data_IF_851737279717
#
_entry.id   IF_851737279717
#
_cell.length_a   1.000
_cell.length_b   1.000
_cell.length_c   1.000
_cell.angle_alpha   90.00
_cell.angle_beta   90.00
_cell.angle_gamma   90.00
#
_symmetry.space_group_name_H-M   'P 1'
#
loop_
_entity.id
_entity.type
_entity.pdbx_description
1 polymer ?
#
# COMPACT_ATOMS: atom_id res chain seq x y z
N UNK A 1 2.57 -1.68 -13.95
CA UNK A 1 2.60 -2.32 -12.80
C UNK A 1 1.41 -1.93 -11.46
N UNK A 2 0.91 -0.77 -11.52
CA UNK A 2 -0.33 -0.57 -11.18
C UNK A 2 -1.25 -1.31 -11.02
N UNK A 3 -1.85 -1.52 -11.81
CA UNK A 3 -3.04 -2.66 -12.45
C UNK A 3 -2.34 -4.07 -11.36
N UNK A 4 -1.60 -4.20 -12.13
CA UNK A 4 -0.94 -6.07 -11.07
C UNK A 4 -1.46 -5.88 -9.15
N UNK A 5 -1.00 -4.88 -9.04
CA UNK A 5 -1.39 -4.12 -7.54
C UNK A 5 -2.95 -3.97 -7.12
N UNK A 6 -3.49 -3.35 -7.88
CA UNK A 6 -4.84 -3.20 -8.13
C UNK A 6 -5.14 -4.25 -8.44
N UNK A 7 -5.06 -5.77 -9.05
CA UNK A 7 -5.73 -6.86 -8.74
C UNK A 7 -5.04 -7.57 -7.43
N UNK A 8 -3.98 -7.44 -7.03
CA UNK A 8 -3.93 -8.20 -5.60
C UNK A 8 -4.84 -7.70 -4.32
N UNK A 9 -5.05 -6.00 -4.67
CA UNK A 9 -5.95 -5.72 -3.29
C UNK A 9 -7.25 -5.83 -3.60
N UNK A 10 -7.98 -6.00 -4.98
CA UNK A 10 -9.27 -6.57 -5.19
C UNK A 10 -9.73 -7.96 -5.27
N UNK A 11 -8.67 -9.03 -4.92
CA UNK A 11 -8.81 -9.68 -4.86
C UNK A 11 -8.45 -10.06 -3.35
N UNK A 12 -8.21 -9.39 -2.55
CA UNK A 12 -8.04 -9.48 -1.23
C UNK A 12 -6.29 -10.44 -0.64
N UNK A 13 -5.66 -10.17 -1.70
CA UNK A 13 -4.45 -11.16 -1.80
C UNK A 13 -3.37 -10.32 -1.40
N UNK A 14 -3.16 -9.43 -0.16
CA UNK A 14 -2.56 -8.65 0.40
C UNK A 14 -2.50 -9.24 2.01
N UNK A 15 -1.36 -8.80 2.69
CA UNK A 15 -1.22 -8.54 3.86
C UNK A 15 -0.82 -6.96 4.36
N UNK A 16 -1.06 -6.74 5.54
CA UNK A 16 -0.79 -5.75 6.37
C UNK A 16 0.33 -6.33 7.59
N UNK A 17 1.33 -5.32 7.92
CA UNK A 17 2.35 -5.82 8.91
C UNK A 17 1.73 -4.96 9.99
N UNK A 18 2.60 -5.61 10.97
CA UNK A 18 2.30 -4.92 12.56
C UNK A 18 2.61 -3.64 12.39
N UNK A 19 3.70 -3.31 11.91
CA UNK A 19 3.76 -1.58 11.97
C UNK A 19 2.94 -1.02 10.77
N UNK A 20 2.28 -1.32 9.44
CA UNK A 20 1.62 -0.69 8.88
C UNK A 20 0.09 -0.41 9.88
N UNK A 21 -0.05 -1.32 10.58
CA UNK A 21 -1.29 -1.41 11.07
C UNK A 21 -1.51 -0.66 12.43
N UNK A 22 -0.21 -0.30 13.49
CA UNK A 22 -0.24 0.71 14.26
C UNK A 22 0.09 2.06 13.26
N UNK A 23 0.42 2.34 12.44
CA UNK A 23 0.59 3.98 11.87
C UNK A 23 -1.30 3.90 11.34
N UNK A 24 -1.84 3.07 10.47
CA UNK A 24 -3.13 3.50 10.10
C UNK A 24 -4.07 3.74 11.86
N UNK A 25 -3.75 2.88 12.53
CA UNK A 25 -4.67 2.73 13.82
C UNK A 25 -4.23 4.20 14.42
N UNK A 26 -3.21 4.84 14.26
CA UNK A 26 -2.53 6.55 14.68
C UNK A 26 -3.25 7.73 13.99
N UNK A 27 -3.65 7.77 12.41
CA UNK A 27 -3.48 7.79 11.65
C UNK A 27 -5.64 7.91 11.58
N UNK A 28 -5.70 7.48 12.38
CA UNK A 28 -7.30 7.05 12.29
C UNK A 28 -7.64 6.53 10.80
N UNK A 29 -6.95 5.67 10.34
CA UNK A 29 -7.31 4.59 8.87
C UNK A 29 -6.95 3.32 9.33
N UNK A 30 -8.35 2.97 8.27
CA UNK A 30 -8.62 1.46 8.29
C UNK A 30 -8.27 0.72 6.67
N UNK A 31 -8.40 -0.35 6.65
CA UNK A 31 -7.85 -1.16 5.70
C UNK A 31 -8.57 -0.76 4.08
N UNK A 32 -10.15 0.24 4.29
CA UNK A 32 -10.43 0.17 3.31
C UNK A 32 -10.05 1.81 2.76
N UNK A 33 -9.42 2.32 3.58
CA UNK A 33 -8.70 3.64 2.91
C UNK A 33 -7.50 3.23 2.33
N UNK A 34 -6.59 1.96 2.65
CA UNK A 34 -5.60 1.23 1.79
C UNK A 34 -6.23 0.94 0.79
N UNK A 35 -7.23 0.39 0.50
CA UNK A 35 -8.06 -0.83 -0.76
C UNK A 35 -8.55 0.67 -1.82
N UNK A 36 -9.05 1.52 -0.90
CA UNK A 36 -9.69 3.25 -1.55
C UNK A 36 -7.68 3.95 -2.30
N UNK A 37 -6.79 3.91 -1.74
CA UNK A 37 -5.78 4.01 -2.35
C UNK A 37 -5.15 3.55 -3.34
N UNK A 38 -5.31 2.30 -3.31
CA UNK A 38 -4.33 1.44 -4.39
C UNK A 38 -5.62 1.58 -5.79
N UNK A 39 -7.11 1.62 -5.44
CA UNK A 39 -8.27 2.19 -6.72
C UNK A 39 -8.16 3.93 -6.94
N UNK A 40 -7.81 4.71 -6.50
CA UNK A 40 -8.25 6.11 -6.72
C UNK A 40 -6.52 6.41 -7.14
N UNK A 41 -5.24 5.76 -6.37
CA UNK A 41 -3.95 6.38 -6.83
C UNK A 41 -3.35 6.33 -7.74
N UNK A 42 -2.25 6.17 -7.35
CA UNK A 42 -0.92 6.38 -8.83
C UNK A 42 0.48 5.85 -8.11
N UNK A 43 1.16 5.17 -8.64
CA UNK A 43 2.43 5.33 -7.84
C UNK A 43 3.83 6.38 -8.22
N UNK A 44 3.69 6.83 -7.44
CA UNK A 44 5.10 8.33 -7.22
C UNK A 44 6.09 7.49 -7.26
N UNK A 45 6.32 6.18 -6.78
CA UNK A 45 7.81 6.03 -7.17
C UNK A 45 7.84 4.60 -6.47
N UNK A 46 8.88 3.77 -6.95
CA UNK A 46 9.48 2.64 -7.24
C UNK A 46 10.89 2.62 -6.57
N UNK A 47 10.87 2.14 -5.26
CA UNK A 47 12.85 1.73 -5.12
C UNK A 47 12.59 0.52 -5.29
N UNK A 48 14.33 0.16 -5.67
CA UNK A 48 14.77 -0.97 -5.53
C UNK A 48 15.48 -1.51 -4.60
N UNK A 49 15.24 -2.44 -3.84
CA UNK A 49 16.16 -2.83 -2.57
C UNK A 49 17.79 -3.30 -2.82
N UNK A 50 18.43 -3.02 -2.72
CA UNK A 50 19.82 -3.21 -3.65
C UNK A 50 20.00 -4.40 -2.99
N UNK A 51 20.35 -4.65 -2.32
CA UNK A 51 20.54 -6.38 -0.92
C UNK A 51 19.41 -7.50 -1.41
N UNK A 52 18.27 -6.98 -1.59
CA UNK A 52 17.11 -8.18 -1.68
C UNK A 52 16.48 -8.47 -3.00
N UNK A 53 17.23 -7.46 -4.16
CA UNK A 53 15.94 -7.23 -5.87
C UNK A 53 14.48 -6.97 -5.34
N UNK A 54 14.13 -6.98 -4.07
CA UNK A 54 12.29 -6.64 -3.83
C UNK A 54 12.91 -5.02 -4.62
N UNK A 55 11.17 -4.84 -5.03
CA UNK A 55 10.47 -3.35 -5.25
C UNK A 55 9.34 -3.31 -4.41
N UNK A 56 9.96 -1.76 -3.93
CA UNK A 56 8.81 -1.13 -2.64
C UNK A 56 8.21 -0.37 -3.73
N UNK A 57 6.53 -0.37 -3.42
CA UNK A 57 5.84 1.00 -4.60
C UNK A 57 5.81 2.03 -3.72
N UNK A 58 5.64 3.39 -3.43
CA UNK A 58 5.49 4.56 -2.91
C UNK A 58 3.80 4.90 -3.98
N UNK A 59 2.33 4.97 -3.09
CA UNK A 59 1.46 5.08 -3.92
C UNK A 59 0.95 6.29 -2.91
N UNK A 60 0.52 7.45 -3.70
CA UNK A 60 -0.67 8.02 -3.36
C UNK A 60 -2.04 8.27 -3.72
N UNK A 61 -3.09 8.39 -2.97
CA UNK A 61 -4.26 8.65 -3.60
C UNK A 61 -5.16 8.71 -2.22
N UNK A 62 -6.37 8.65 -2.26
CA UNK A 62 -7.47 9.34 -1.33
C UNK A 62 -8.15 7.97 -0.34
N UNK A 63 -8.19 8.87 0.64
CA UNK A 63 -8.88 7.74 1.38
C UNK A 63 -10.17 7.57 1.31
N UNK A 64 -11.30 7.36 1.89
CA UNK A 64 -12.71 7.17 1.30
C UNK A 64 -13.12 8.07 1.85
N UNK A 65 -12.90 9.19 3.25
CA UNK A 65 -13.50 10.28 3.44
C UNK A 65 -12.56 11.34 2.34
N UNK A 66 -11.65 11.00 1.91
CA UNK A 66 -10.90 11.86 0.61
C UNK A 66 -9.94 12.91 0.77
N UNK A 67 -9.16 12.41 2.19
CA UNK A 67 -8.16 13.16 2.87
C UNK A 67 -6.86 12.14 2.02
N UNK A 68 -5.84 12.92 1.42
CA UNK A 68 -4.69 12.33 0.78
C UNK A 68 -3.88 11.37 1.92
N UNK A 69 -3.91 10.14 1.46
CA UNK A 69 -3.15 8.93 2.13
C UNK A 69 -2.13 9.12 0.53
N UNK A 70 -1.17 8.30 1.88
CA UNK A 70 0.21 7.11 1.03
C UNK A 70 0.45 6.02 1.44
N UNK A 71 0.45 4.45 0.96
CA UNK A 71 0.79 3.40 1.06
C UNK A 71 2.06 2.97 0.27
N UNK A 72 2.98 2.69 1.31
CA UNK A 72 4.17 1.80 1.07
C UNK A 72 3.59 0.24 0.65
N UNK A 73 4.21 -0.64 -0.35
CA UNK A 73 4.18 -1.84 -0.11
C UNK A 73 5.15 -2.47 -1.37
N UNK A 74 5.32 -3.64 -0.89
CA UNK A 74 6.22 -4.69 -1.51
C UNK A 74 5.40 -6.36 -2.62
N UNK A 75 6.01 -6.59 -3.48
CA UNK A 75 5.31 -8.00 -3.80
C UNK A 75 6.43 -8.75 -3.03
N UNK A 76 5.64 -9.49 -2.32
CA UNK A 76 6.68 -11.06 -1.47
C UNK A 76 7.05 -11.98 -3.08
N UNK A 77 7.89 -13.12 -2.24
CA UNK A 77 7.78 -13.99 -3.17
C UNK A 77 6.86 -15.28 -3.37
N UNK A 78 6.03 -14.85 -2.74
CA UNK A 78 4.32 -15.84 -2.54
C UNK A 78 3.55 -15.20 -3.44
N UNK A 79 3.85 -13.74 -4.53
CA UNK A 79 2.98 -13.13 -4.78
C UNK A 79 1.96 -12.59 -4.32
N UNK A 80 1.82 -12.33 -2.61
CA UNK A 80 1.20 -11.61 -2.19
C UNK A 80 1.59 -9.93 -2.03
N UNK A 81 1.22 -8.86 -2.25
CA UNK A 81 1.11 -7.34 -1.55
C UNK A 81 1.02 -7.71 -0.40
N UNK A 82 2.03 -7.01 0.14
CA UNK A 82 3.22 -6.85 1.32
C UNK A 82 3.01 -5.33 1.58
N UNK A 83 1.70 -4.63 3.11
CA UNK A 83 1.71 -3.28 3.06
C UNK A 83 2.74 -3.13 4.11
N UNK A 84 3.52 -2.53 3.89
CA UNK A 84 4.82 -1.80 5.03
C UNK A 84 4.30 -1.13 5.87
N UNK A 85 3.90 -0.03 5.42
CA UNK A 85 3.47 1.31 6.43
C UNK A 85 2.03 2.08 5.37
N UNK A 86 1.83 3.20 6.37
CA UNK A 86 0.35 4.02 5.71
C UNK A 86 0.47 5.07 6.11
N UNK A 87 0.17 6.05 5.62
CA UNK A 87 0.15 7.07 6.91
C UNK A 87 -0.79 8.42 6.23
N UNK A 88 -1.58 9.17 6.51
CA UNK A 88 -1.70 10.43 6.33
C UNK A 88 -1.21 11.61 6.25
N UNK A 89 -1.45 12.30 5.05
CA UNK A 89 -0.61 13.89 4.58
C UNK A 89 -1.15 15.07 5.25
#
# INVERSE_FOLDING_TARGET
MLKRLRGLVLGSRYVVTLHAYDEMAADDLTVWDVESVFLTGEILERQKDVESSESKYRLRGSSLGGAPVEVVGKLSVTGKLVIITVYAL
#
